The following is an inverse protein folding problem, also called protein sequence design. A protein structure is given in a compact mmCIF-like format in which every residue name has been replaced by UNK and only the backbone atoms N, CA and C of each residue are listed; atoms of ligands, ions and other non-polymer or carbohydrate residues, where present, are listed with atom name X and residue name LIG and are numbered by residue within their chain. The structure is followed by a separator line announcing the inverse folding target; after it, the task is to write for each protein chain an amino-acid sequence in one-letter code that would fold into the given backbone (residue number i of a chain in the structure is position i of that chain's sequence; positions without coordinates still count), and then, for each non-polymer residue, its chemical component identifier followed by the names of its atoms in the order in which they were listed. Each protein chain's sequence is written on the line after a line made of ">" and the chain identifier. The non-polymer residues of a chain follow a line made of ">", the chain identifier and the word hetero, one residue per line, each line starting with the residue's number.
data_IF_717525879210
#
_entry.id   IF_717525879210
#
_cell.length_a   1.000
_cell.length_b   1.000
_cell.length_c   1.000
_cell.angle_alpha   90.00
_cell.angle_beta   90.00
_cell.angle_gamma   90.00
#
_symmetry.space_group_name_H-M   'P 1'
#
loop_
_entity.id
_entity.type
_entity.pdbx_description
1 polymer ?
#
# COMPACT_ATOMS: atom_id res chain seq x y z
N UNK A 1 -0.90 -27.47 -24.61
CA UNK A 1 -2.39 -28.47 -23.92
C UNK A 1 -1.07 -29.57 -22.79
N UNK A 2 -2.02 -29.54 -21.40
CA UNK A 2 -1.65 -30.22 -20.58
C UNK A 2 -0.53 -30.71 -20.13
N UNK A 3 0.09 -30.60 -18.85
CA UNK A 3 0.78 -31.28 -17.96
C UNK A 3 -0.20 -32.22 -17.17
N UNK A 4 0.13 -33.64 -17.42
CA UNK A 4 -0.56 -34.95 -16.64
C UNK A 4 0.93 -34.60 -16.16
N UNK A 5 0.11 -34.40 -14.23
CA UNK A 5 -0.43 -35.62 -13.12
C UNK A 5 0.53 -36.89 -13.39
N UNK A 6 1.34 -37.02 -11.94
CA UNK A 6 1.51 -37.98 -11.33
C UNK A 6 1.41 -39.78 -11.46
N UNK A 7 2.77 -39.96 -11.54
CA UNK A 7 3.01 -41.17 -10.38
C UNK A 7 4.98 -41.14 -10.98
N UNK A 8 4.84 -42.01 -9.38
CA UNK A 8 5.25 -43.22 -9.43
C UNK A 8 5.98 -43.37 -8.10
N UNK A 9 5.43 -44.06 -6.95
CA UNK A 9 6.23 -45.14 -5.97
C UNK A 9 7.33 -45.69 -6.43
N UNK A 10 8.66 -45.88 -5.12
CA UNK A 10 9.63 -46.62 -5.92
C UNK A 10 10.47 -46.72 -4.29
N UNK A 11 10.38 -47.74 -3.63
CA UNK A 11 11.05 -48.61 -2.23
C UNK A 11 12.08 -49.03 -2.56
N UNK A 12 13.43 -48.31 -1.93
CA UNK A 12 14.29 -49.48 -1.67
C UNK A 12 14.81 -49.30 -0.55
N UNK A 13 14.73 -50.38 0.08
CA UNK A 13 15.24 -50.89 1.73
C UNK A 13 16.65 -50.82 1.27
N UNK A 14 17.94 -50.54 2.51
CA UNK A 14 19.11 -50.87 2.46
C UNK A 14 19.45 -50.64 4.10
N UNK A 15 19.93 -51.67 4.61
CA UNK A 15 20.92 -52.45 5.54
C UNK A 15 20.99 -51.62 6.73
N UNK A 16 20.98 -52.10 7.89
CA UNK A 16 21.57 -52.05 9.51
C UNK A 16 23.01 -51.81 9.21
N UNK A 17 23.71 -51.45 10.23
CA UNK A 17 23.72 -52.20 11.66
C UNK A 17 24.31 -51.74 12.89
N UNK A 18 24.30 -52.43 13.54
CA UNK A 18 24.04 -51.96 15.21
C UNK A 18 24.75 -51.32 15.82
N UNK A 19 24.21 -51.01 17.30
CA UNK A 19 25.14 -49.35 17.86
C UNK A 19 23.83 -49.07 19.27
N UNK A 20 24.06 -50.36 19.97
CA UNK A 20 23.19 -49.61 21.45
C UNK A 20 24.39 -49.08 22.31
N UNK A 21 23.92 -47.73 22.65
CA UNK A 21 24.47 -46.95 23.32
C UNK A 21 23.58 -46.04 24.22
N UNK A 22 22.49 -46.48 25.34
CA UNK A 22 22.21 -45.48 26.15
C UNK A 22 23.26 -45.06 27.31
N UNK A 23 23.40 -43.47 26.60
CA UNK A 23 23.86 -42.56 27.81
C UNK A 23 22.54 -41.62 28.18
N UNK A 24 22.00 -41.49 29.62
CA UNK A 24 21.38 -40.42 29.85
C UNK A 24 22.12 -39.11 29.68
N UNK A 25 21.31 -37.96 29.51
CA UNK A 25 21.63 -36.66 30.51
C UNK A 25 20.81 -35.43 29.02
N UNK A 26 19.96 -34.25 30.26
CA UNK A 26 19.99 -33.07 29.93
C UNK A 26 19.31 -32.80 28.86
N UNK A 27 18.15 -32.35 28.84
CA UNK A 27 17.30 -31.67 28.30
C UNK A 27 17.63 -30.13 28.08
N UNK A 28 17.35 -30.18 26.45
CA UNK A 28 17.43 -28.73 26.20
C UNK A 28 16.42 -28.71 25.02
N UNK A 29 15.11 -28.16 25.43
CA UNK A 29 13.88 -27.68 24.08
C UNK A 29 14.29 -26.79 23.36
N UNK A 30 15.20 -27.19 22.37
CA UNK A 30 15.61 -25.94 21.99
C UNK A 30 14.23 -25.47 21.16
N UNK A 31 13.49 -24.89 21.25
CA UNK A 31 12.63 -24.09 20.76
C UNK A 31 13.02 -23.46 19.53
N UNK A 32 13.08 -24.04 18.32
CA UNK A 32 13.72 -23.75 17.18
C UNK A 32 12.07 -22.00 16.90
N UNK A 33 12.66 -21.03 17.34
CA UNK A 33 12.16 -19.58 16.83
C UNK A 33 11.98 -19.69 15.37
N UNK A 34 11.02 -20.64 14.77
CA UNK A 34 10.61 -20.27 13.48
C UNK A 34 10.07 -19.62 13.97
N UNK A 35 10.42 -17.62 13.56
CA UNK A 35 9.00 -17.31 13.83
C UNK A 35 8.48 -17.14 12.30
N UNK A 36 7.14 -17.54 12.81
CA UNK A 36 6.33 -17.40 12.35
C UNK A 36 5.82 -15.98 11.66
N UNK A 37 6.01 -15.76 10.76
CA UNK A 37 5.95 -14.80 10.05
C UNK A 37 4.44 -14.51 9.25
N UNK A 38 3.79 -14.30 10.60
CA UNK A 38 2.12 -14.39 10.29
C UNK A 38 1.64 -13.04 9.98
N UNK A 39 1.84 -13.14 8.74
CA UNK A 39 0.77 -11.78 8.61
C UNK A 39 0.51 -10.82 9.26
N UNK A 40 1.81 -9.70 9.58
CA UNK A 40 1.81 -8.57 10.56
C UNK A 40 0.53 -7.69 10.00
N UNK A 41 -0.70 -7.88 10.53
CA UNK A 41 -1.79 -6.75 10.60
C UNK A 41 -1.19 -5.62 10.61
N UNK A 42 -0.73 -4.65 9.64
CA UNK A 42 -0.20 -3.58 10.05
C UNK A 42 -0.98 -3.01 10.89
N UNK A 43 -0.56 -2.34 12.10
CA UNK A 43 -1.47 -1.61 13.03
C UNK A 43 -1.61 0.10 12.27
N UNK A 44 -2.94 0.08 11.38
CA UNK A 44 -3.11 1.02 10.73
C UNK A 44 -3.78 1.89 12.07
N UNK A 45 -2.74 2.66 12.92
CA UNK A 45 -3.23 3.05 13.77
C UNK A 45 -4.17 4.33 13.63
N UNK A 46 -4.54 5.53 14.50
CA UNK A 46 -5.79 6.37 14.27
C UNK A 46 -5.62 7.09 12.86
N UNK A 47 -6.68 7.95 11.97
CA UNK A 47 -7.13 8.18 11.25
C UNK A 47 -6.23 9.64 11.01
N UNK A 48 -6.30 10.02 11.89
CA UNK A 48 -5.49 11.38 12.44
C UNK A 48 -3.57 11.29 11.82
N UNK A 49 -2.99 9.96 12.71
CA UNK A 49 -1.71 9.90 12.73
C UNK A 49 -1.38 9.70 11.15
N UNK A 50 -2.30 8.98 10.54
CA UNK A 50 -2.22 8.68 9.28
C UNK A 50 -2.28 10.10 8.51
N UNK A 51 -2.99 10.59 8.26
CA UNK A 51 -2.88 11.95 8.31
C UNK A 51 -1.65 12.82 7.91
N UNK A 52 -1.60 13.01 9.21
CA UNK A 52 -0.50 13.48 9.93
C UNK A 52 1.31 13.10 9.09
N UNK A 53 1.19 12.00 9.35
CA UNK A 53 2.70 10.66 8.92
C UNK A 53 2.47 11.48 7.44
N UNK A 54 1.61 11.43 6.67
CA UNK A 54 1.43 11.53 5.23
C UNK A 54 1.85 12.79 4.89
N UNK A 55 1.25 13.72 5.48
CA UNK A 55 1.26 15.51 5.28
C UNK A 55 2.75 15.78 5.86
N UNK A 56 3.57 15.39 6.40
CA UNK A 56 5.10 14.99 7.18
C UNK A 56 5.82 14.33 5.98
N UNK A 57 5.40 13.06 4.86
CA UNK A 57 6.41 12.57 3.83
C UNK A 57 6.60 13.38 3.27
N UNK A 58 7.82 13.22 2.40
CA UNK A 58 8.19 13.93 1.00
C UNK A 58 7.81 13.35 -0.08
N UNK A 59 8.17 11.75 0.23
CA UNK A 59 6.96 11.12 -1.03
C UNK A 59 5.41 11.26 -1.43
N UNK A 60 4.86 11.22 -0.15
CA UNK A 60 3.70 11.64 0.14
C UNK A 60 3.28 12.97 -0.93
N UNK A 61 3.93 13.91 -0.35
CA UNK A 61 3.60 15.18 -0.55
C UNK A 61 3.84 14.94 -2.57
N UNK A 62 5.12 14.83 -2.88
CA UNK A 62 5.78 14.50 -4.11
C UNK A 62 4.73 13.66 -4.99
N UNK A 63 3.87 12.15 -4.36
CA UNK A 63 3.06 11.92 -5.30
C UNK A 63 1.87 12.91 -5.56
N UNK A 64 1.25 13.93 -4.78
CA UNK A 64 0.33 14.46 -5.28
C UNK A 64 0.91 15.51 -6.00
N UNK A 65 2.07 15.56 -6.03
CA UNK A 65 2.35 16.94 -6.87
C UNK A 65 2.78 16.47 -8.19
N UNK A 66 3.17 15.50 -8.37
CA UNK A 66 3.37 15.06 -9.44
C UNK A 66 2.04 13.79 -10.36
N UNK A 67 0.85 13.85 -9.59
CA UNK A 67 -0.74 13.47 -9.95
C UNK A 67 -1.16 15.08 -10.60
N UNK A 68 -0.14 16.37 -9.55
CA UNK A 68 -1.25 17.46 -10.09
C UNK A 68 -0.27 18.16 -11.60
N UNK A 69 0.77 18.06 -11.37
CA UNK A 69 1.82 18.07 -12.86
C UNK A 69 1.35 17.17 -13.80
N UNK A 70 0.92 15.96 -13.92
CA UNK A 70 0.50 15.06 -14.78
C UNK A 70 -0.93 15.63 -15.40
N UNK A 71 -1.55 16.52 -14.97
CA UNK A 71 -3.15 16.61 -15.33
C UNK A 71 -3.84 15.53 -14.96
N UNK A 72 -3.41 14.87 -13.92
CA UNK A 72 -4.56 13.57 -13.28
C UNK A 72 -5.45 14.34 -12.15
N UNK A 73 -6.90 13.80 -12.08
CA UNK A 73 -8.01 14.53 -11.34
C UNK A 73 -7.08 13.71 -10.03
N UNK A 74 -7.75 14.63 -8.95
CA UNK A 74 -6.88 14.53 -7.35
C UNK A 74 -8.14 14.33 -6.59
N UNK A 75 -8.34 13.74 -5.71
CA UNK A 75 -9.46 13.91 -4.84
C UNK A 75 -8.81 13.77 -3.62
N UNK A 76 -9.67 14.47 -2.79
CA UNK A 76 -8.88 14.82 -1.01
C UNK A 76 -10.32 14.83 -0.13
N UNK A 77 -11.10 13.84 0.38
CA UNK A 77 -12.33 13.72 0.94
C UNK A 77 -11.72 13.69 2.80
N UNK A 78 -13.08 14.74 3.28
CA UNK A 78 -11.79 14.91 4.61
C UNK A 78 -10.86 15.34 5.10
N UNK A 79 -10.40 14.54 5.88
CA UNK A 79 -8.94 14.95 6.66
C UNK A 79 -7.68 14.53 5.17
N UNK A 80 -8.29 13.82 3.92
CA UNK A 80 -7.81 13.99 3.13
C UNK A 80 -7.19 15.25 2.61
N UNK A 81 -7.73 16.90 3.02
CA UNK A 81 -7.50 18.38 3.12
C UNK A 81 -6.34 18.13 3.04
N UNK A 82 -5.90 18.13 4.13
CA UNK A 82 -4.70 18.55 5.19
C UNK A 82 -3.62 17.82 4.57
N UNK A 83 -3.16 16.65 3.55
CA UNK A 83 -2.09 16.11 2.82
C UNK A 83 -1.75 17.32 1.54
N UNK A 84 -3.18 17.41 0.98
CA UNK A 84 -3.52 18.85 -0.01
C UNK A 84 -2.97 19.72 0.28
N UNK A 85 -3.31 20.27 1.73
CA UNK A 85 -2.41 21.90 2.43
C UNK A 85 -1.11 21.69 2.39
N UNK A 86 -0.65 20.38 2.82
CA UNK A 86 0.50 20.30 3.39
C UNK A 86 1.59 20.41 1.86
N UNK A 87 1.05 19.87 0.94
CA UNK A 87 1.60 19.79 -0.89
C UNK A 87 1.53 21.21 -1.60
N UNK A 88 1.13 22.19 -0.70
CA UNK A 88 0.64 23.62 -1.06
C UNK A 88 0.24 23.51 -2.68
N UNK A 89 -0.69 22.28 -2.49
CA UNK A 89 -2.13 22.33 -3.84
C UNK A 89 -3.07 23.65 -4.41
N UNK A 90 -2.92 24.48 -5.12
CA UNK A 90 -4.25 24.85 -4.90
C UNK A 90 -5.55 24.32 -5.10
N UNK A 91 -6.54 24.50 -4.05
CA UNK A 91 -7.70 23.66 -3.91
C UNK A 91 -8.57 24.14 -4.60
N UNK A 92 -8.75 25.41 -5.15
CA UNK A 92 -9.81 25.56 -5.90
C UNK A 92 -9.38 25.37 -7.80
N UNK A 93 -8.23 24.51 -7.72
CA UNK A 93 -7.82 24.31 -9.25
C UNK A 93 -8.93 23.41 -10.08
N UNK A 94 -9.13 23.48 -11.38
CA UNK A 94 -9.73 22.34 -12.08
C UNK A 94 -9.47 20.70 -11.55
N UNK A 95 -10.47 19.57 -11.54
CA UNK A 95 -10.20 18.92 -11.48
C UNK A 95 -9.26 18.03 -9.83
N UNK A 96 -9.37 19.46 -9.34
CA UNK A 96 -8.89 19.01 -7.79
C UNK A 96 -10.61 19.01 -6.94
N UNK A 97 -10.85 17.66 -6.43
CA UNK A 97 -12.20 17.57 -5.32
C UNK A 97 -11.64 17.63 -3.96
N UNK A 98 -12.36 18.72 -3.21
CA UNK A 98 -11.54 18.70 -1.58
C UNK A 98 -13.62 18.52 -1.30
N UNK A 99 -13.30 17.83 0.14
CA UNK A 99 -14.67 17.85 0.92
C UNK A 99 -14.34 18.00 2.30
N UNK A 100 -15.16 18.32 3.57
CA UNK A 100 -15.31 18.02 4.48
C UNK A 100 -15.19 16.66 4.54
N UNK A 101 -15.72 16.15 6.09
CA UNK A 101 -15.47 14.61 6.30
C UNK A 101 -17.42 15.06 5.99
N UNK A 102 -17.79 13.56 6.30
CA UNK A 102 -19.12 13.04 5.82
C UNK A 102 -19.75 13.57 4.57
N UNK A 103 -19.08 14.45 3.69
CA UNK A 103 -19.32 14.76 2.56
C UNK A 103 -19.03 14.17 1.03
N UNK A 104 -18.77 12.75 1.27
CA UNK A 104 -17.75 11.72 0.44
C UNK A 104 -18.50 11.91 -1.16
N UNK A 105 -19.92 11.85 -1.06
CA UNK A 105 -20.59 11.77 -2.32
C UNK A 105 -20.59 13.66 -3.28
N UNK A 106 -20.37 14.47 -2.72
CA UNK A 106 -20.13 15.90 -2.79
C UNK A 106 -18.17 15.59 -3.29
N UNK A 107 -17.27 14.65 -3.39
CA UNK A 107 -15.97 14.34 -4.12
C UNK A 107 -16.14 13.38 -5.26
N UNK A 108 -16.71 12.61 -4.84
CA UNK A 108 -16.66 11.27 -5.65
C UNK A 108 -17.27 11.57 -7.04
N UNK A 109 -18.30 12.50 -7.22
CA UNK A 109 -19.12 13.05 -8.47
C UNK A 109 -18.29 13.65 -8.96
N UNK A 110 -17.85 14.48 -8.81
CA UNK A 110 -16.65 15.37 -9.51
C UNK A 110 -16.06 14.67 -10.22
N UNK A 111 -15.07 14.51 -9.03
CA UNK A 111 -13.87 13.33 -9.08
C UNK A 111 -13.82 12.21 -10.33
N UNK A 112 -15.32 11.31 -10.25
CA UNK A 112 -15.46 10.38 -11.50
C UNK A 112 -16.06 10.79 -12.48
N UNK A 113 -16.57 12.46 -12.95
CA UNK A 113 -16.81 12.78 -14.02
C UNK A 113 -15.44 13.38 -14.68
N UNK A 114 -13.94 13.90 -13.68
CA UNK A 114 -13.31 14.61 -14.25
C UNK A 114 -11.78 13.40 -14.76
N UNK A 115 -12.38 12.28 -14.14
CA UNK A 115 -11.31 11.07 -14.20
C UNK A 115 -11.81 10.42 -15.49
N UNK A 116 -13.29 10.51 -15.99
CA UNK A 116 -14.06 10.45 -17.20
C UNK A 116 -13.36 11.26 -18.46
N UNK A 117 -12.86 11.85 -18.35
CA UNK A 117 -12.08 12.97 -19.00
C UNK A 117 -10.57 12.34 -19.11
N UNK A 118 -10.29 11.18 -18.77
CA UNK A 118 -9.03 10.55 -19.11
C UNK A 118 -7.75 11.80 -18.43
N UNK A 119 -7.18 12.83 -18.40
CA UNK A 119 -6.68 14.25 -18.37
C UNK A 119 -7.20 15.56 -18.03
N UNK A 120 -7.49 16.64 -17.21
CA UNK A 120 -7.44 17.98 -16.85
C UNK A 120 -6.80 18.53 -17.91
N UNK A 121 -7.08 19.12 -19.01
CA UNK A 121 -6.23 19.62 -20.39
C UNK A 121 -6.53 21.47 -19.61
N UNK A 122 -7.40 21.89 -19.27
CA UNK A 122 -7.80 23.45 -19.02
C UNK A 122 -6.64 24.11 -17.93
N UNK A 123 -6.05 22.88 -16.95
CA UNK A 123 -5.24 23.08 -15.76
C UNK A 123 -3.62 22.58 -16.29
N UNK A 124 -3.75 22.88 -17.65
CA UNK A 124 -1.98 22.25 -17.89
C UNK A 124 -1.03 23.51 -17.88
N UNK A 125 -1.57 24.23 -18.14
CA UNK A 125 -0.43 25.55 -17.76
C UNK A 125 0.24 25.60 -16.15
N UNK A 126 -0.73 25.78 -15.43
CA UNK A 126 -0.90 25.91 -14.30
C UNK A 126 -0.46 24.60 -13.78
N UNK A 127 -0.43 23.54 -14.05
CA UNK A 127 0.74 22.13 -13.61
C UNK A 127 1.52 22.00 -14.48
N UNK A 128 2.00 23.14 -15.27
CA UNK A 128 3.58 23.47 -15.45
C UNK A 128 4.33 24.16 -14.88
N UNK A 129 3.71 24.95 -14.20
CA UNK A 129 4.19 26.20 -12.82
C UNK A 129 4.62 25.01 -11.65
N UNK A 130 3.85 23.90 -11.50
CA UNK A 130 4.43 23.31 -10.37
C UNK A 130 5.63 22.77 -10.64
N UNK A 131 6.64 23.11 -9.60
CA UNK A 131 7.89 21.73 -9.20
C UNK A 131 7.56 20.95 -8.23
N UNK A 132 7.74 19.81 -8.46
CA UNK A 132 7.44 18.50 -7.79
C UNK A 132 8.51 17.88 -6.86
#
# INVERSE_FOLDING_TARGET
>A
MSRRWFDRHESVLSTRPHGYLRKHCAARRNHGFIARAANRRRDVGPRAQRIETLAQSGDARHFVLEAFRHPKAIAAPGAGKDVSSAAHLPADADGVSISDDGKLDAVLKPFIETLGQHRVWLRRRLAESVHA
#
